data_IF_077997946943
#
_entry.id   IF_077997946943
#
_cell.length_a   1.000
_cell.length_b   1.000
_cell.length_c   1.000
_cell.angle_alpha   90.00
_cell.angle_beta   90.00
_cell.angle_gamma   90.00
#
_symmetry.space_group_name_H-M   'P 1'
#
loop_
_entity.id
_entity.type
_entity.pdbx_description
1 polymer ?
#
# COMPACT_ATOMS: atom_id res chain seq x y z
N UNK A 1 -27.51 -3.59 -4.67
CA UNK A 1 -28.06 -3.14 -5.32
C UNK A 1 -27.16 -1.77 -6.23
N UNK A 2 -27.42 -1.95 -7.50
CA UNK A 2 -27.14 -1.23 -8.47
C UNK A 2 -28.01 -0.37 -8.84
N UNK A 3 -27.03 1.12 -8.65
CA UNK A 3 -27.86 2.49 -8.81
C UNK A 3 -27.45 3.36 -9.83
N UNK A 4 -28.22 3.56 -11.14
CA UNK A 4 -28.07 4.26 -12.91
C UNK A 4 -27.97 5.44 -12.34
N UNK A 5 -28.55 6.20 -11.40
CA UNK A 5 -28.25 7.49 -10.71
C UNK A 5 -28.84 7.78 -9.74
N UNK A 6 -27.49 7.63 -8.59
CA UNK A 6 -28.04 8.02 -7.41
C UNK A 6 -28.51 9.67 -7.22
N UNK A 7 -29.44 9.59 -6.42
CA UNK A 7 -30.17 11.00 -5.13
C UNK A 7 -29.23 11.66 -4.70
N UNK A 8 -29.20 13.03 -4.72
CA UNK A 8 -28.32 13.71 -4.61
C UNK A 8 -28.41 13.51 -3.26
N UNK A 9 -29.62 13.25 -2.51
CA UNK A 9 -29.89 13.81 -1.51
C UNK A 9 -30.08 12.29 -0.50
N UNK A 10 -30.34 11.17 -0.51
CA UNK A 10 -31.10 10.08 -0.10
C UNK A 10 -30.69 9.01 -0.72
N UNK A 11 -29.49 9.26 -1.89
CA UNK A 11 -28.80 8.04 -2.43
C UNK A 11 -29.72 7.14 -3.36
N UNK A 12 -30.86 6.94 -2.47
CA UNK A 12 -31.89 5.64 -3.12
C UNK A 12 -33.29 6.79 -3.60
N UNK A 13 -34.05 6.01 -4.43
CA UNK A 13 -35.36 6.69 -4.89
C UNK A 13 -36.56 6.70 -3.24
N UNK A 14 -37.75 7.04 -3.38
CA UNK A 14 -38.51 7.12 -2.24
C UNK A 14 -39.14 5.45 -2.15
N UNK A 15 -39.22 4.97 -3.33
CA UNK A 15 -40.14 3.21 -2.96
C UNK A 15 -38.73 2.97 -2.36
N UNK A 16 -37.44 2.64 -3.02
CA UNK A 16 -36.30 1.83 -2.53
C UNK A 16 -35.98 2.24 -1.18
N UNK A 17 -36.02 3.33 -0.95
CA UNK A 17 -36.12 3.66 0.72
C UNK A 17 -36.79 3.24 1.45
N UNK A 18 -37.80 3.13 1.11
CA UNK A 18 -39.07 2.01 2.29
C UNK A 18 -38.54 0.87 2.10
N UNK A 19 -38.69 -0.03 1.12
CA UNK A 19 -38.34 -1.31 0.92
C UNK A 19 -37.14 -1.64 1.84
N UNK A 20 -36.03 -0.40 1.64
CA UNK A 20 -34.45 -0.94 2.72
C UNK A 20 -34.83 -1.08 3.88
N UNK A 21 -35.86 0.20 4.60
CA UNK A 21 -35.83 0.51 5.96
C UNK A 21 -36.94 -0.70 5.95
N UNK A 22 -37.54 -0.98 5.49
CA UNK A 22 -38.38 -2.28 5.95
C UNK A 22 -37.65 -3.86 6.11
N UNK A 23 -36.10 -4.14 5.13
CA UNK A 23 -35.70 -5.02 5.37
C UNK A 23 -34.63 -5.14 6.49
N UNK A 24 -34.19 -3.79 6.77
CA UNK A 24 -33.27 -3.34 7.93
C UNK A 24 -33.90 -3.86 9.23
N UNK A 25 -35.03 -3.24 8.93
CA UNK A 25 -36.15 -3.21 10.31
C UNK A 25 -36.37 -4.59 11.25
N UNK A 26 -36.37 -5.51 10.18
CA UNK A 26 -36.75 -7.20 9.79
C UNK A 26 -35.37 -8.16 10.47
N UNK A 27 -34.78 -7.42 9.63
CA UNK A 27 -33.30 -8.48 10.17
C UNK A 27 -32.79 -7.70 11.10
N UNK A 28 -32.97 -6.79 12.03
CA UNK A 28 -32.45 -6.22 12.92
C UNK A 28 -31.14 -5.74 12.82
N UNK A 29 -31.00 -4.87 11.42
CA UNK A 29 -29.58 -4.67 11.18
C UNK A 29 -28.88 -3.19 12.47
N UNK A 30 -28.01 -3.26 12.66
CA UNK A 30 -27.11 -2.41 13.48
C UNK A 30 -26.78 -1.24 12.91
N UNK A 31 -25.95 -1.86 11.62
CA UNK A 31 -24.89 -1.24 10.56
C UNK A 31 -24.78 -1.54 9.07
N UNK A 32 -25.17 -0.12 8.53
CA UNK A 32 -25.23 -0.27 6.76
C UNK A 32 -24.06 0.12 5.91
N UNK A 33 -23.35 -1.03 5.42
CA UNK A 33 -22.18 -0.84 4.93
C UNK A 33 -22.25 -0.58 3.50
N UNK A 34 -22.13 0.48 3.05
CA UNK A 34 -22.35 1.16 1.03
C UNK A 34 -21.00 0.84 0.91
N UNK A 35 -21.17 0.16 -0.37
CA UNK A 35 -19.53 -0.19 -1.23
C UNK A 35 -19.84 0.75 -1.99
N UNK A 36 -19.10 2.22 -1.98
CA UNK A 36 -19.18 3.53 -3.13
C UNK A 36 -19.26 4.52 -1.69
N UNK A 37 -18.86 5.66 -2.70
CA UNK A 37 -18.92 6.81 -1.94
C UNK A 37 -20.28 7.96 -1.49
N UNK A 38 -20.54 7.53 0.13
CA UNK A 38 -22.02 8.56 0.30
C UNK A 38 -21.29 9.94 0.71
N UNK A 39 -22.10 11.09 -0.01
CA UNK A 39 -21.72 12.20 0.98
C UNK A 39 -22.43 12.00 2.10
N UNK A 40 -21.83 13.10 2.92
CA UNK A 40 -22.60 13.66 4.44
C UNK A 40 -23.77 14.00 4.39
N UNK A 41 -24.48 14.57 3.92
CA UNK A 41 -25.89 14.84 3.41
C UNK A 41 -26.68 13.43 3.42
N UNK A 42 -26.31 12.50 2.40
CA UNK A 42 -27.11 11.78 2.24
C UNK A 42 -26.84 10.41 3.30
N UNK A 43 -25.65 10.54 3.94
CA UNK A 43 -25.08 9.72 5.14
C UNK A 43 -26.15 9.98 6.09
N UNK A 44 -26.44 11.40 6.83
CA UNK A 44 -27.23 11.70 7.65
C UNK A 44 -28.52 11.77 7.47
N UNK A 45 -29.66 11.59 5.99
CA UNK A 45 -30.54 11.36 5.52
C UNK A 45 -31.27 9.75 5.75
N UNK A 46 -29.70 9.19 5.23
CA UNK A 46 -30.37 7.66 5.40
C UNK A 46 -30.00 7.04 6.93
N UNK A 47 -29.12 7.36 7.50
CA UNK A 47 -29.00 7.10 9.19
C UNK A 47 -30.64 7.76 10.15
N UNK A 48 -31.05 8.55 9.05
CA UNK A 48 -31.91 9.36 10.04
C UNK A 48 -33.35 8.73 9.84
N UNK A 49 -33.24 8.40 8.31
CA UNK A 49 -34.68 7.43 8.12
C UNK A 49 -34.83 5.88 8.41
N UNK A 50 -33.53 5.23 8.64
CA UNK A 50 -33.59 3.88 8.80
C UNK A 50 -33.29 3.94 10.56
N UNK A 51 -32.69 5.01 11.08
CA UNK A 51 -32.73 4.50 12.40
C UNK A 51 -31.37 3.48 12.74
N UNK A 52 -30.11 3.42 11.42
CA UNK A 52 -29.23 2.44 11.94
C UNK A 52 -27.50 3.42 11.44
N UNK A 53 -26.66 3.35 11.85
CA UNK A 53 -25.13 3.87 11.22
C UNK A 53 -25.34 3.31 10.15
N UNK A 54 -24.66 4.04 9.24
CA UNK A 54 -24.01 4.26 7.79
C UNK A 54 -22.56 4.62 7.52
N UNK A 55 -22.06 2.82 7.49
CA UNK A 55 -20.69 3.63 6.89
C UNK A 55 -19.99 3.17 5.28
N UNK A 56 -19.79 4.09 5.08
CA UNK A 56 -19.47 3.82 3.25
C UNK A 56 -18.23 3.63 3.55
N UNK A 57 -18.04 2.94 1.99
CA UNK A 57 -16.04 2.12 2.04
C UNK A 57 -14.98 2.97 2.68
N UNK A 58 -14.97 4.06 2.18
CA UNK A 58 -13.39 4.88 3.11
C UNK A 58 -14.13 5.08 4.64
N UNK A 59 -14.93 5.17 5.05
CA UNK A 59 -15.07 5.24 6.47
C UNK A 59 -15.11 3.32 7.05
N UNK A 60 -15.17 2.91 6.62
CA UNK A 60 -15.28 1.20 6.73
C UNK A 60 -13.43 0.78 6.74
N UNK A 61 -12.89 1.38 5.84
CA UNK A 61 -11.50 0.89 5.37
C UNK A 61 -10.66 1.55 6.88
N UNK A 62 -10.80 3.15 7.05
CA UNK A 62 -10.44 3.62 8.00
C UNK A 62 -10.56 2.45 9.16
N UNK A 63 -11.49 1.99 9.32
CA UNK A 63 -12.34 1.71 10.70
C UNK A 63 -11.47 0.23 10.92
N UNK A 64 -10.93 -0.33 10.09
CA UNK A 64 -10.24 -1.51 10.03
C UNK A 64 -8.62 -1.00 10.25
N UNK A 65 -8.87 -0.05 9.53
CA UNK A 65 -6.85 0.52 9.84
C UNK A 65 -6.79 0.88 11.19
N UNK A 66 -7.53 1.35 11.66
CA UNK A 66 -7.59 1.90 13.45
C UNK A 66 -7.61 0.73 13.97
N UNK A 67 -8.05 -0.31 14.05
CA UNK A 67 -8.11 -1.95 14.58
C UNK A 67 -7.07 -2.51 14.21
N UNK A 68 -5.99 -2.12 13.39
CA UNK A 68 -5.00 -2.92 12.49
C UNK A 68 -3.45 -1.83 13.53
N UNK A 69 -3.83 -1.37 13.25
CA UNK A 69 -2.42 -0.01 13.62
C UNK A 69 -1.76 -0.01 14.74
N UNK A 70 -0.52 -1.15 14.77
CA UNK A 70 0.03 -1.76 15.90
C UNK A 70 0.77 -0.17 16.00
N UNK A 71 2.30 0.15 15.16
CA UNK A 71 2.91 1.02 15.44
C UNK A 71 2.69 2.14 15.69
N UNK A 72 3.49 3.50 16.07
CA UNK A 72 3.09 4.51 16.48
C UNK A 72 3.13 5.28 14.94
N UNK A 73 3.74 4.89 14.50
CA UNK A 73 3.90 5.83 12.70
C UNK A 73 2.29 5.18 12.16
N UNK A 74 2.09 3.44 12.22
CA UNK A 74 0.41 3.42 11.56
C UNK A 74 -0.42 4.21 11.98
N UNK A 75 -0.64 4.19 13.63
CA UNK A 75 -1.39 4.60 14.45
C UNK A 75 -1.42 6.49 14.14
N UNK A 76 -0.85 7.25 13.67
CA UNK A 76 -0.74 8.45 13.41
C UNK A 76 -0.88 8.58 12.09
N UNK A 77 -0.58 7.57 11.41
CA UNK A 77 -0.96 7.84 9.69
C UNK A 77 -2.44 7.90 9.63
N UNK A 78 -3.02 6.69 10.45
CA UNK A 78 -4.48 6.37 10.31
C UNK A 78 -5.42 7.59 10.75
N UNK A 79 -5.15 8.19 11.78
CA UNK A 79 -5.50 9.39 12.65
C UNK A 79 -5.65 10.68 11.37
N UNK A 80 -4.65 10.90 10.79
CA UNK A 80 -4.25 11.74 9.97
C UNK A 80 -5.45 11.45 8.52
N UNK A 81 -5.48 10.25 8.38
CA UNK A 81 -6.17 9.96 7.27
C UNK A 81 -7.88 10.24 7.51
N UNK A 82 -8.35 9.63 8.71
CA UNK A 82 -9.25 9.71 9.37
C UNK A 82 -9.98 11.15 9.56
N UNK A 83 -8.90 12.39 9.83
CA UNK A 83 -9.03 13.35 10.42
C UNK A 83 -8.96 14.10 9.18
N UNK A 84 -8.53 13.85 8.04
CA UNK A 84 -8.76 14.30 6.79
C UNK A 84 -10.14 13.81 5.79
N UNK A 85 -10.67 12.87 6.12
CA UNK A 85 -11.99 11.96 5.43
C UNK A 85 -12.82 12.85 6.44
N UNK A 86 -12.66 13.06 7.73
CA UNK A 86 -13.54 13.67 8.58
C UNK A 86 -13.77 15.48 8.33
N UNK A 87 -12.66 16.20 7.72
CA UNK A 87 -12.49 17.28 6.84
C UNK A 87 -13.33 17.75 5.77
N UNK A 88 -13.41 16.32 5.05
CA UNK A 88 -13.70 16.70 3.98
C UNK A 88 -14.96 16.63 3.88
N UNK A 89 -15.65 15.64 4.35
CA UNK A 89 -17.04 15.78 4.99
C UNK A 89 -17.94 16.96 5.43
N UNK A 90 -16.73 17.84 6.55
CA UNK A 90 -17.55 18.93 6.88
C UNK A 90 -17.62 19.90 6.28
N UNK A 91 -16.92 19.96 4.89
CA UNK A 91 -16.59 21.38 3.73
C UNK A 91 -18.09 20.82 2.71
N UNK A 92 -17.75 19.69 2.79
CA UNK A 92 -19.05 19.27 1.59
C UNK A 92 -20.42 19.08 2.02
N UNK A 93 -20.73 19.41 3.45
CA UNK A 93 -22.03 19.62 4.52
C UNK A 93 -21.96 21.08 4.13
N UNK A 94 -21.25 21.54 4.05
CA UNK A 94 -21.59 23.42 4.00
C UNK A 94 -21.77 23.26 2.99
N UNK A 95 -21.38 23.83 1.86
CA UNK A 95 -21.22 23.87 0.34
C UNK A 95 -22.43 23.72 -0.32
N UNK A 96 -23.72 22.45 0.35
CA UNK A 96 -24.68 21.79 0.21
C UNK A 96 -25.99 22.88 0.94
N UNK A 97 -25.57 23.16 2.31
CA UNK A 97 -26.25 24.31 3.01
C UNK A 97 -26.45 25.51 2.14
N UNK A 98 -25.06 26.17 1.94
CA UNK A 98 -25.25 27.40 1.27
C UNK A 98 -26.15 27.74 -0.12
N UNK A 99 -26.16 26.14 -0.64
CA UNK A 99 -27.19 26.33 -1.92
C UNK A 99 -28.46 26.01 -2.00
N UNK A 100 -28.46 25.52 -0.87
CA UNK A 100 -30.39 25.55 -0.22
C UNK A 100 -31.10 26.58 -0.08
N UNK A 101 -29.83 27.60 0.57
CA UNK A 101 -30.35 29.36 1.80
C UNK A 101 -30.61 29.76 0.16
N UNK A 102 -30.40 30.13 -0.82
CA UNK A 102 -30.45 30.91 -1.95
C UNK A 102 -30.62 32.26 -1.64
N UNK A 103 -29.36 32.57 -1.92
CA UNK A 103 -29.16 34.46 -2.23
C UNK A 103 -29.58 35.68 -1.44
N UNK A 104 -29.78 35.59 -0.25
CA UNK A 104 -30.22 36.11 0.97
C UNK A 104 -28.84 36.60 1.76
N UNK A 105 -28.36 37.54 2.04
CA UNK A 105 -27.01 37.61 2.96
C UNK A 105 -27.23 37.80 3.99
N UNK A 106 -26.09 37.62 4.37
CA UNK A 106 -25.23 37.60 5.91
C UNK A 106 -26.28 37.94 7.38
N UNK A 107 -26.73 36.33 7.69
CA UNK A 107 -26.84 36.49 9.07
C UNK A 107 -26.11 34.89 9.54
N UNK A 108 -25.07 35.29 9.66
CA UNK A 108 -24.27 34.25 10.60
C UNK A 108 -25.19 33.32 11.59
N UNK A 109 -25.93 32.49 11.56
CA UNK A 109 -26.39 31.56 12.33
C UNK A 109 -25.55 30.67 13.53
N UNK A 110 -26.14 30.55 14.66
CA UNK A 110 -24.96 29.93 16.01
C UNK A 110 -24.61 28.46 15.09
N UNK A 111 -24.83 28.15 14.05
CA UNK A 111 -24.70 26.94 13.37
C UNK A 111 -23.19 26.88 12.37
N UNK A 112 -22.85 28.25 11.68
CA UNK A 112 -21.85 28.31 11.07
C UNK A 112 -20.31 28.81 11.79
N UNK A 113 -20.59 28.93 13.33
CA UNK A 113 -19.84 29.31 14.22
C UNK A 113 -19.27 27.78 14.76
N UNK A 114 -19.80 26.86 14.71
CA UNK A 114 -19.81 25.62 15.41
C UNK A 114 -19.01 24.87 13.96
N UNK A 115 -19.23 24.49 12.79
CA UNK A 115 -18.44 23.80 11.82
C UNK A 115 -17.33 24.74 11.65
N UNK A 116 -16.92 25.96 11.63
CA UNK A 116 -15.44 26.75 11.67
C UNK A 116 -14.86 26.49 12.79
N UNK A 117 -15.60 26.05 13.99
CA UNK A 117 -15.18 26.03 15.29
C UNK A 117 -14.06 23.93 15.10
N UNK A 118 -15.01 23.59 14.80
CA UNK A 118 -14.79 22.03 14.28
C UNK A 118 -13.48 22.04 13.14
N UNK A 119 -14.15 22.81 12.49
CA UNK A 119 -12.65 22.76 10.93
C UNK A 119 -11.56 23.13 11.75
N UNK A 120 -11.26 24.29 12.37
CA UNK A 120 -9.93 24.82 13.07
C UNK A 120 -9.45 23.70 13.99
N UNK A 121 -10.24 23.01 15.15
CA UNK A 121 -9.89 21.80 15.74
C UNK A 121 -9.35 20.37 14.98
N UNK A 122 -9.94 20.09 13.94
CA UNK A 122 -9.62 19.22 13.06
C UNK A 122 -8.22 19.27 12.61
N UNK A 123 -8.04 21.09 12.03
CA UNK A 123 -6.75 21.30 11.13
C UNK A 123 -5.75 21.65 12.40
N UNK A 124 -5.96 22.03 13.58
CA UNK A 124 -4.66 22.23 14.55
C UNK A 124 -4.77 20.26 14.95
N UNK A 125 -5.19 19.20 15.14
CA UNK A 125 -4.86 18.14 15.06
C UNK A 125 -4.41 17.66 14.21
N UNK A 126 -4.58 17.76 13.12
CA UNK A 126 -3.76 17.27 11.88
C UNK A 126 -2.08 17.78 11.28
N UNK A 127 -2.31 19.53 11.90
CA UNK A 127 -0.60 20.29 12.19
C UNK A 127 0.17 19.46 13.67
N UNK A 128 -0.45 19.21 14.93
CA UNK A 128 0.37 18.33 15.38
C UNK A 128 0.41 17.10 15.36
N UNK A 129 -0.10 16.23 14.26
CA UNK A 129 0.10 14.97 14.19
C UNK A 129 0.81 14.77 13.35
N UNK A 130 0.84 15.75 11.70
CA UNK A 130 2.41 15.95 10.86
C UNK A 130 3.66 15.98 12.11
N UNK A 131 3.27 17.22 12.67
CA UNK A 131 5.21 17.42 13.50
C UNK A 131 5.71 15.88 14.02
N UNK A 132 4.07 15.28 14.81
CA UNK A 132 4.81 13.64 14.96
C UNK A 132 5.49 12.97 14.28
N UNK A 133 4.75 12.77 13.26
CA UNK A 133 5.01 11.72 12.26
C UNK A 133 6.34 11.81 11.59
N UNK A 134 6.67 13.72 11.24
CA UNK A 134 7.74 13.89 11.13
C UNK A 134 9.22 14.13 11.83
N UNK A 135 9.18 13.82 13.31
CA UNK A 135 9.77 12.85 14.23
C UNK A 135 9.96 11.39 14.09
N UNK A 136 9.41 10.94 13.59
CA UNK A 136 8.82 9.41 13.61
C UNK A 136 9.94 9.21 13.00
N UNK A 137 9.56 9.49 10.97
CA UNK A 137 9.94 9.82 10.02
C UNK A 137 11.47 9.73 9.81
N UNK A 138 12.16 10.82 10.63
CA UNK A 138 13.30 11.43 10.88
C UNK A 138 14.09 10.35 11.80
N UNK A 139 13.32 9.79 12.73
CA UNK A 139 14.08 8.56 13.79
C UNK A 139 14.06 7.23 12.65
N UNK A 140 13.54 6.88 12.18
CA UNK A 140 13.19 5.66 11.14
C UNK A 140 13.92 6.01 9.84
N UNK A 141 14.63 6.82 9.16
CA UNK A 141 15.30 7.60 8.36
C UNK A 141 17.13 6.98 9.33
N UNK A 142 17.02 7.18 10.42
CA UNK A 142 18.22 7.36 10.76
C UNK A 142 18.60 5.55 11.04
N UNK A 143 17.64 4.92 11.53
CA UNK A 143 17.50 3.57 11.57
C UNK A 143 17.69 2.91 10.08
N UNK A 144 16.93 3.39 9.03
CA UNK A 144 17.49 3.13 7.64
C UNK A 144 18.76 3.35 7.45
N UNK A 145 19.70 4.22 7.46
CA UNK A 145 21.10 4.79 6.99
C UNK A 145 21.70 3.71 8.10
N UNK A 146 21.46 2.83 8.87
CA UNK A 146 22.04 2.02 10.20
C UNK A 146 22.29 0.69 9.00
N UNK A 147 20.96 0.45 8.62
CA UNK A 147 20.06 -0.60 7.71
C UNK A 147 20.99 -0.73 6.12
N UNK A 148 21.31 0.38 6.01
CA UNK A 148 21.99 0.15 4.89
C UNK A 148 23.54 -0.40 4.31
N UNK A 149 24.06 -0.28 5.66
CA UNK A 149 25.50 -0.87 6.03
C UNK A 149 25.08 -2.46 6.05
N UNK A 150 23.89 -3.04 6.07
CA UNK A 150 24.20 -4.14 6.06
C UNK A 150 23.85 -4.67 4.63
N UNK A 151 24.32 -5.33 3.98
CA UNK A 151 24.59 -5.55 2.07
C UNK A 151 23.36 -6.68 1.85
N UNK A 152 22.26 -6.70 2.83
CA UNK A 152 21.47 -7.69 2.64
C UNK A 152 20.55 -7.20 1.54
N UNK A 153 19.72 -7.70 0.16
CA UNK A 153 19.04 -7.44 -0.96
C UNK A 153 17.46 -7.23 -0.08
N UNK A 154 16.89 -6.51 -0.27
CA UNK A 154 15.39 -6.33 0.09
C UNK A 154 14.19 -7.23 -0.83
N UNK A 155 13.31 -7.62 -0.81
CA UNK A 155 12.73 -8.59 -1.66
C UNK A 155 11.13 -8.41 -1.02
N UNK A 156 10.44 -7.64 -1.58
CA UNK A 156 9.16 -6.83 -1.27
C UNK A 156 7.96 -7.55 -1.50
N UNK A 157 6.79 -7.89 -1.03
CA UNK A 157 5.63 -8.43 -1.08
C UNK A 157 4.59 -7.88 -1.32
N UNK A 158 4.20 -7.55 -2.66
CA UNK A 158 3.27 -6.19 -3.23
C UNK A 158 1.75 -7.68 -3.74
N UNK A 159 0.33 -6.65 -3.52
CA UNK A 159 -0.64 -7.29 -4.21
C UNK A 159 -1.49 -7.31 -3.50
N UNK A 160 -2.81 -7.39 -3.81
CA UNK A 160 -3.98 -7.36 -3.71
C UNK A 160 -4.30 -7.50 -2.12
N UNK A 161 -5.26 -6.73 -1.69
CA UNK A 161 -5.96 -7.85 -0.21
C UNK A 161 -6.45 -8.75 -0.05
N UNK A 162 -5.68 -10.15 0.79
CA UNK A 162 -6.28 -11.42 0.59
C UNK A 162 -5.61 -12.17 -0.36
N UNK A 163 -5.00 -11.72 -1.24
CA UNK A 163 -4.42 -12.43 -2.44
C UNK A 163 -2.76 -13.42 -1.83
N UNK A 164 -2.59 -13.27 -0.35
CA UNK A 164 -1.52 -14.16 0.76
C UNK A 164 -0.51 -14.16 0.63
N UNK A 165 -0.23 -12.63 0.71
CA UNK A 165 1.01 -12.17 1.03
C UNK A 165 1.62 -12.13 2.44
N UNK A 166 1.00 -12.44 3.44
CA UNK A 166 1.04 -12.62 4.72
C UNK A 166 1.32 -14.04 4.98
N UNK A 167 0.73 -15.08 4.22
CA UNK A 167 0.82 -16.64 4.51
C UNK A 167 1.72 -16.75 3.63
N UNK A 168 1.89 -16.49 2.48
CA UNK A 168 3.73 -16.44 2.15
C UNK A 168 4.78 -16.14 2.66
N UNK A 169 4.83 -15.04 3.63
CA UNK A 169 5.57 -14.31 4.34
C UNK A 169 5.73 -15.48 5.59
N UNK A 170 4.89 -15.71 6.32
CA UNK A 170 4.97 -17.07 7.67
C UNK A 170 6.05 -17.73 7.14
N UNK A 171 5.52 -18.56 5.70
CA UNK A 171 5.85 -19.70 5.25
C UNK A 171 7.32 -19.45 5.12
N UNK A 172 7.40 -18.78 4.33
CA UNK A 172 9.14 -18.25 3.98
C UNK A 172 9.88 -17.72 5.11
N UNK A 173 9.41 -17.47 6.18
CA UNK A 173 10.20 -16.88 7.23
C UNK A 173 9.74 -17.62 8.57
N UNK A 174 9.01 -18.78 8.77
CA UNK A 174 8.77 -19.47 9.94
C UNK A 174 7.92 -18.25 10.99
N UNK A 175 7.89 -17.34 10.73
CA UNK A 175 7.13 -16.36 11.52
C UNK A 175 5.28 -16.71 11.29
N UNK A 176 5.13 -15.94 12.91
CA UNK A 176 3.64 -16.18 12.96
C UNK A 176 3.03 -14.88 13.27
N UNK A 177 2.97 -14.09 11.87
CA UNK A 177 2.25 -12.48 11.69
C UNK A 177 0.59 -13.25 11.53
N UNK A 178 -0.55 -12.63 11.46
CA UNK A 178 -1.60 -12.55 11.54
C UNK A 178 -1.75 -12.45 9.99
N UNK A 179 -2.03 -14.09 9.87
CA UNK A 179 -2.43 -14.49 8.26
C UNK A 179 -3.74 -14.99 8.91
N UNK A 180 -5.18 -14.53 8.55
CA UNK A 180 -6.29 -14.52 8.46
C UNK A 180 -6.96 -14.41 7.16
N UNK A 181 -7.99 -15.23 6.87
CA UNK A 181 -9.15 -14.79 5.71
C UNK A 181 -9.52 -13.51 6.08
N UNK A 182 -8.80 -12.17 6.14
CA UNK A 182 -9.41 -11.03 6.24
C UNK A 182 -8.73 -10.13 5.68
N UNK A 183 -9.35 -8.66 5.16
CA UNK A 183 -8.64 -7.85 4.84
C UNK A 183 -7.89 -6.84 5.45
N UNK A 184 -6.97 -6.51 4.73
CA UNK A 184 -5.41 -5.88 5.75
C UNK A 184 -4.90 -6.12 6.21
N UNK A 185 -5.00 -7.57 6.49
CA UNK A 185 -4.09 -8.55 7.81
C UNK A 185 -2.75 -7.89 8.16
N UNK A 186 -1.89 -7.21 7.39
CA UNK A 186 -0.79 -6.13 7.50
C UNK A 186 -0.89 -4.92 7.36
N UNK A 187 -1.32 -3.89 8.39
CA UNK A 187 -1.25 -2.77 8.14
C UNK A 187 0.63 -2.24 8.21
N UNK A 188 1.03 -2.45 9.36
CA UNK A 188 1.74 -2.17 9.15
C UNK A 188 3.42 -3.26 8.74
N UNK A 189 4.33 -2.67 7.77
CA UNK A 189 5.60 -3.48 7.32
C UNK A 189 6.21 -4.21 8.18
N UNK A 190 6.28 -5.61 8.43
CA UNK A 190 7.22 -6.90 8.77
C UNK A 190 8.18 -6.95 7.99
N UNK A 191 9.35 -6.74 8.17
CA UNK A 191 10.63 -7.71 8.02
C UNK A 191 11.22 -8.47 8.50
N UNK A 192 11.70 -9.48 7.98
CA UNK A 192 12.31 -10.48 8.32
C UNK A 192 13.25 -11.47 7.57
N UNK A 193 14.65 -11.28 8.31
CA UNK A 193 15.87 -12.21 7.19
C UNK A 193 15.58 -13.32 7.24
N UNK A 194 15.52 -14.31 5.58
CA UNK A 194 15.61 -15.79 5.71
C UNK A 194 16.89 -15.98 4.48
N UNK A 195 16.79 -17.05 4.24
CA UNK A 195 18.07 -17.81 3.86
C UNK A 195 17.68 -18.28 2.39
N UNK A 196 18.53 -18.10 1.58
CA UNK A 196 18.15 -18.97 0.61
C UNK A 196 18.98 -20.07 0.31
N UNK A 197 18.51 -20.94 -1.10
CA UNK A 197 19.28 -22.27 -1.04
C UNK A 197 20.80 -22.19 -1.23
N UNK A 198 20.84 -20.77 -1.97
CA UNK A 198 22.55 -20.53 -2.02
C UNK A 198 23.68 -20.53 -1.15
N UNK A 199 22.81 -20.61 0.72
CA UNK A 199 23.09 -19.67 1.78
C UNK A 199 22.98 -18.27 1.64
N UNK A 200 23.02 -17.89 0.76
CA UNK A 200 22.67 -16.09 0.79
C UNK A 200 21.38 -15.49 1.38
N UNK A 201 21.57 -14.26 2.69
CA UNK A 201 20.72 -14.06 3.20
C UNK A 201 20.14 -12.46 2.78
N UNK A 202 18.76 -12.79 2.53
CA UNK A 202 17.59 -11.84 2.30
C UNK A 202 16.72 -11.42 2.90
N UNK A 203 16.57 -10.12 2.78
CA UNK A 203 15.69 -9.80 3.93
C UNK A 203 13.85 -8.93 3.00
N UNK A 204 12.61 -10.13 3.10
CA UNK A 204 11.54 -10.10 2.94
C UNK A 204 10.91 -8.95 3.49
N UNK A 205 9.58 -8.44 2.98
CA UNK A 205 9.02 -7.50 3.29
C UNK A 205 7.93 -7.74 2.99
N UNK A 206 6.99 -8.20 4.29
CA UNK A 206 5.38 -8.31 4.37
C UNK A 206 5.04 -6.62 4.04
N UNK A 207 4.29 -6.07 3.24
CA UNK A 207 3.29 -4.94 2.77
C UNK A 207 1.90 -4.86 2.94
N UNK A 208 1.09 -3.60 3.25
CA UNK A 208 -0.22 -3.35 2.94
C UNK A 208 -0.71 -4.39 1.45
N UNK A 209 -1.99 -5.03 2.22
CA UNK A 209 -2.95 -5.12 0.81
C UNK A 209 -3.23 -3.99 -0.24
N UNK A 210 -3.35 -3.90 -1.29
CA UNK A 210 -3.70 -3.11 -2.04
C UNK A 210 -5.28 -3.08 -2.25
N UNK A 211 -6.06 -2.24 -2.52
CA UNK A 211 -7.41 -2.41 -2.53
C UNK A 211 -8.46 -1.37 -4.15
N UNK A 212 -9.10 -1.57 -4.85
CA UNK A 212 -9.78 -0.96 -5.86
C UNK A 212 -9.78 -0.20 -5.17
N UNK A 213 -10.23 1.48 -6.07
CA UNK A 213 -10.68 2.58 -5.42
C UNK A 213 -10.01 3.29 -4.22
N UNK A 214 -8.71 3.06 -3.97
CA UNK A 214 -7.72 3.68 -2.46
C UNK A 214 -8.07 4.81 -2.63
N UNK A 215 -8.68 5.33 -1.75
CA UNK A 215 -8.78 7.08 -1.36
C UNK A 215 -7.51 7.50 -1.41
N UNK A 216 -7.39 8.63 -1.89
CA UNK A 216 -6.09 9.08 -2.15
C UNK A 216 -5.54 9.71 -0.80
N UNK A 217 -6.26 9.88 -0.03
CA UNK A 217 -6.03 10.44 1.58
C UNK A 217 -5.16 9.23 2.05
N UNK A 218 -6.10 8.30 2.02
CA UNK A 218 -5.47 6.63 2.94
C UNK A 218 -4.09 6.23 1.81
N UNK A 219 -3.59 6.66 0.56
CA UNK A 219 -2.02 6.18 -0.11
C UNK A 219 -1.63 7.44 0.43
N UNK A 220 -1.70 8.78 1.00
CA UNK A 220 -0.82 9.37 1.59
C UNK A 220 -0.42 8.95 2.68
N UNK A 221 -1.27 8.23 3.74
CA UNK A 221 -1.25 7.33 5.10
C UNK A 221 -0.13 6.15 4.60
N UNK A 222 -0.31 5.30 3.43
CA UNK A 222 0.52 4.44 3.20
C UNK A 222 2.03 4.90 2.31
N UNK A 223 1.98 6.12 2.56
CA UNK A 223 3.39 6.39 2.02
C UNK A 223 4.77 5.89 2.64
N UNK A 224 4.54 5.85 3.93
CA UNK A 224 5.41 5.03 4.51
C UNK A 224 5.55 3.45 4.83
N UNK A 225 4.66 2.65 4.92
CA UNK A 225 4.48 1.40 4.60
C UNK A 225 5.28 0.68 2.93
N UNK A 226 4.92 1.86 2.15
CA UNK A 226 4.87 1.58 0.60
C UNK A 226 5.82 2.29 0.38
N UNK A 227 7.18 3.04 0.98
CA UNK A 227 8.77 3.33 0.93
C UNK A 227 9.41 2.05 0.61
N UNK A 228 9.02 0.88 1.68
CA UNK A 228 9.90 -0.26 1.63
C UNK A 228 9.76 -1.10 0.54
N UNK A 229 8.47 -0.74 -0.61
CA UNK A 229 8.59 -1.01 -1.76
C UNK A 229 9.69 -0.68 -2.91
N UNK A 230 9.55 0.54 -2.57
CA UNK A 230 10.29 1.69 -3.32
C UNK A 230 11.82 1.51 -2.88
N UNK A 231 12.42 0.79 -2.46
CA UNK A 231 14.02 0.67 -1.49
C UNK A 231 14.16 -1.17 -1.86
N UNK A 232 13.03 -1.59 -2.53
CA UNK A 232 13.29 -3.36 -3.14
C UNK A 232 13.98 -3.63 -4.10
N UNK A 233 14.97 -4.29 -3.94
CA UNK A 233 15.59 -4.64 -5.17
C UNK A 233 15.03 -6.07 -6.07
N UNK A 234 14.17 -6.48 -5.29
CA UNK A 234 13.03 -7.50 -5.88
C UNK A 234 11.75 -7.52 -5.52
N UNK A 235 10.39 -7.49 -6.16
CA UNK A 235 9.08 -7.83 -5.92
C UNK A 235 8.41 -8.54 -6.38
N UNK A 236 8.10 -9.06 -5.28
CA UNK A 236 7.16 -10.53 -5.34
C UNK A 236 5.39 -9.62 -5.84
N UNK A 237 5.11 -9.81 -6.75
CA UNK A 237 3.44 -9.67 -6.63
C UNK A 237 2.70 -10.85 -6.64
N UNK A 238 2.21 -10.87 -5.50
CA UNK A 238 1.16 -11.89 -4.81
C UNK A 238 0.10 -12.02 -5.81
N UNK A 239 -0.43 -12.76 -6.67
CA UNK A 239 -1.99 -12.63 -6.89
C UNK A 239 -2.95 -13.85 -6.41
N UNK A 240 -4.36 -13.31 -6.34
CA UNK A 240 -4.44 -14.82 -6.07
C UNK A 240 -5.52 -15.23 -7.15
N UNK A 241 -4.98 -16.08 -7.90
CA UNK A 241 -5.16 -16.81 -9.46
C UNK A 241 -6.50 -17.58 -9.15
N UNK A 242 -7.12 -17.91 -8.03
CA UNK A 242 -7.99 -18.59 -8.12
C UNK A 242 -9.45 -17.46 -8.03
N UNK A 243 -8.91 -15.91 -7.88
CA UNK A 243 -9.77 -14.98 -7.45
C UNK A 243 -10.89 -14.66 -9.22
N UNK A 244 -12.03 -14.62 -9.35
CA UNK A 244 -12.46 -14.32 -10.50
C UNK A 244 -12.03 -13.26 -11.42
N UNK A 245 -11.46 -11.91 -10.89
CA UNK A 245 -11.26 -10.27 -11.26
C UNK A 245 -9.75 -10.75 -11.15
N UNK A 246 -9.11 -11.58 -11.08
CA UNK A 246 -7.26 -11.66 -10.72
C UNK A 246 -6.72 -10.61 -11.40
N UNK A 247 -6.88 -10.39 -12.79
CA UNK A 247 -6.47 -9.49 -13.91
C UNK A 247 -6.91 -8.27 -13.67
N UNK A 248 -7.63 -8.05 -13.09
CA UNK A 248 -8.70 -6.42 -12.91
C UNK A 248 -7.85 -6.01 -12.14
N UNK A 249 -7.47 -6.75 -10.30
CA UNK A 249 -6.79 -6.59 -9.20
C UNK A 249 -5.13 -6.48 -9.35
N UNK A 250 -4.62 -7.28 -10.27
CA UNK A 250 -3.06 -7.15 -11.01
C UNK A 250 -2.86 -5.58 -11.41
N UNK A 251 -4.39 -4.94 -12.57
CA UNK A 251 -3.63 -4.00 -13.10
C UNK A 251 -3.57 -3.14 -12.11
N UNK A 252 -4.98 -2.99 -11.27
CA UNK A 252 -4.43 -2.33 -9.74
C UNK A 252 -3.69 -1.79 -9.58
N UNK A 253 -2.55 -2.96 -9.19
CA UNK A 253 -1.68 -3.15 -8.17
C UNK A 253 -0.66 -2.38 -8.80
N UNK A 254 -0.46 -2.78 -10.34
CA UNK A 254 0.08 -2.17 -11.44
C UNK A 254 0.14 -0.44 -11.35
N UNK A 255 -1.13 0.27 -11.18
CA UNK A 255 -1.13 1.24 -11.59
C UNK A 255 -0.59 1.86 -9.98
N UNK A 256 -1.03 1.38 -9.19
CA UNK A 256 -0.54 2.04 -7.68
C UNK A 256 1.19 2.08 -7.71
N UNK A 257 1.91 0.97 -8.07
CA UNK A 257 3.01 0.80 -7.99
C UNK A 257 3.72 2.34 -8.54
N UNK A 258 3.06 2.47 -10.01
CA UNK A 258 3.79 2.90 -11.19
C UNK A 258 3.17 4.56 -10.38
N UNK A 259 2.13 5.02 -9.90
CA UNK A 259 2.02 6.17 -9.34
C UNK A 259 2.91 6.36 -8.00
N UNK A 260 3.27 5.24 -7.39
CA UNK A 260 4.73 5.45 -6.71
C UNK A 260 5.80 5.95 -6.55
N UNK A 261 6.12 5.59 -7.92
CA UNK A 261 7.23 5.98 -8.79
C UNK A 261 7.87 4.63 -8.46
N UNK A 262 8.21 3.81 -8.27
CA UNK A 262 8.70 2.55 -8.50
C UNK A 262 9.42 2.22 -9.71
N UNK A 263 10.62 2.47 -9.95
CA UNK A 263 11.27 2.39 -10.97
C UNK A 263 10.95 1.19 -11.54
N UNK A 264 11.18 1.00 -13.19
CA UNK A 264 10.50 0.15 -14.61
C UNK A 264 11.84 -0.92 -14.09
N UNK A 265 13.28 -0.30 -13.85
CA UNK A 265 13.97 -1.45 -14.00
C UNK A 265 14.28 -2.39 -12.78
N UNK A 266 13.11 -1.95 -11.41
CA UNK A 266 13.13 -3.07 -10.31
C UNK A 266 12.59 -4.32 -10.97
N UNK A 267 13.22 -5.48 -10.77
CA UNK A 267 13.15 -6.60 -11.48
C UNK A 267 12.25 -7.26 -10.50
N UNK A 268 10.33 -7.56 -10.94
CA UNK A 268 9.15 -8.60 -10.75
C UNK A 268 9.46 -9.94 -11.06
N UNK A 269 8.99 -10.17 -10.05
CA UNK A 269 8.18 -12.20 -9.89
C UNK A 269 6.61 -11.78 -9.81
N UNK A 270 5.98 -12.10 -10.64
CA UNK A 270 4.53 -12.95 -10.54
C UNK A 270 4.43 -13.88 -9.92
N UNK A 271 3.60 -13.78 -8.64
CA UNK A 271 3.78 -15.27 -8.09
C UNK A 271 2.02 -15.19 -7.70
N UNK A 272 1.72 -16.21 -8.41
CA UNK A 272 0.20 -17.26 -8.79
C UNK A 272 0.22 -17.93 -7.87
N UNK A 273 -0.69 -17.23 -6.82
CA UNK A 273 -1.00 -17.95 -5.05
C UNK A 273 -2.49 -18.81 -5.27
N UNK A 274 -2.61 -19.54 -4.49
CA UNK A 274 -3.87 -19.79 -4.10
C UNK A 274 -4.22 -21.33 -5.36
N UNK A 275 -2.96 -21.66 -6.03
CA UNK A 275 -3.22 -23.13 -6.63
C UNK A 275 -3.81 -23.78 -6.14
N UNK A 276 -4.16 -24.19 -5.13
CA UNK A 276 -4.67 -25.48 -4.14
C UNK A 276 -6.18 -25.34 -4.48
N UNK A 277 -6.69 -24.04 -4.21
CA UNK A 277 -7.98 -23.54 -5.09
C UNK A 277 -8.64 -24.27 -6.27
N UNK A 278 -8.00 -23.92 -7.30
CA UNK A 278 -8.16 -24.31 -8.89
C UNK A 278 -8.96 -26.00 -8.86
N UNK A 279 -9.74 -26.00 -9.75
CA UNK A 279 -9.60 -27.43 -10.60
C UNK A 279 -8.49 -27.86 -10.83
N UNK A 280 -8.18 -29.06 -10.73
CA UNK A 280 -7.03 -29.73 -11.59
C UNK A 280 -7.16 -29.74 -12.73
N UNK A 281 -8.00 -29.56 -13.56
CA UNK A 281 -7.96 -29.11 -15.24
C UNK A 281 -7.10 -27.43 -15.37
N UNK A 282 -7.51 -26.37 -14.63
CA UNK A 282 -7.57 -25.26 -14.58
C UNK A 282 -6.33 -25.21 -14.13
N UNK A 283 -5.65 -25.67 -13.05
CA UNK A 283 -4.41 -25.91 -12.60
C UNK A 283 -3.14 -26.22 -13.19
N UNK A 284 -3.62 -27.70 -14.04
CA UNK A 284 -2.48 -27.87 -15.08
C UNK A 284 -2.01 -27.37 -16.54
N UNK A 285 -3.57 -26.37 -16.66
CA UNK A 285 -3.03 -25.61 -17.98
C UNK A 285 -2.61 -24.18 -17.66
N UNK A 286 -2.53 -23.88 -16.14
CA UNK A 286 -2.09 -22.83 -15.47
C UNK A 286 -0.10 -23.21 -15.29
N UNK A 287 -0.11 -23.98 -14.43
CA UNK A 287 1.62 -24.95 -14.58
C UNK A 287 2.48 -24.99 -15.83
N UNK A 288 1.73 -25.04 -17.10
CA UNK A 288 1.73 -25.15 -18.66
C UNK A 288 2.39 -23.61 -18.93
N UNK A 289 1.64 -22.91 -18.16
CA UNK A 289 1.86 -21.44 -18.89
C UNK A 289 3.02 -21.01 -17.88
N UNK A 290 2.45 -21.21 -16.59
CA UNK A 290 4.30 -20.77 -15.49
C UNK A 290 5.74 -21.48 -16.43
N UNK A 291 5.63 -22.50 -16.83
CA UNK A 291 7.14 -22.93 -16.91
C UNK A 291 7.11 -22.29 -18.64
N UNK A 292 6.64 -21.09 -19.23
CA UNK A 292 6.49 -20.78 -20.45
C UNK A 292 7.03 -18.91 -20.34
N UNK A 293 6.51 -18.76 -18.69
CA UNK A 293 6.83 -17.54 -18.34
C UNK A 293 8.05 -17.32 -17.24
N UNK A 294 8.86 -16.93 -17.87
CA UNK A 294 10.60 -16.68 -16.75
C UNK A 294 10.11 -16.03 -15.61
N UNK A 295 9.24 -14.96 -15.73
CA UNK A 295 8.83 -13.67 -14.61
C UNK A 295 7.64 -14.25 -13.86
N UNK A 296 7.23 -15.53 -13.94
CA UNK A 296 5.95 -16.01 -13.16
C UNK A 296 6.10 -17.11 -12.34
N UNK A 297 5.77 -17.36 -11.39
CA UNK A 297 6.05 -18.64 -10.28
C UNK A 297 4.35 -19.43 -9.60
N UNK A 298 3.92 -20.34 -9.72
CA UNK A 298 2.71 -21.14 -9.27
C UNK A 298 3.18 -21.13 -8.16
N UNK A 299 2.32 -21.38 -6.75
CA UNK A 299 2.71 -20.95 -5.49
C UNK A 299 0.82 -21.74 -4.73
N UNK A 300 1.53 -22.73 -4.21
CA UNK A 300 0.06 -22.34 -2.81
C UNK A 300 0.60 -21.76 -1.18
N UNK A 301 0.89 -20.95 -1.34
CA UNK A 301 1.25 -20.58 0.79
C UNK A 301 0.73 -21.52 1.43
N UNK A 302 -0.71 -22.15 1.42
CA UNK A 302 -1.36 -22.89 2.36
C UNK A 302 -0.31 -24.11 2.08
N UNK A 303 -0.13 -24.81 0.84
CA UNK A 303 0.37 -26.20 1.05
C UNK A 303 1.51 -26.33 1.05
N UNK A 304 2.41 -25.58 0.36
CA UNK A 304 3.70 -25.36 0.37
C UNK A 304 4.47 -25.76 -0.89
N UNK A 305 3.30 -25.67 -2.01
CA UNK A 305 3.61 -26.25 -3.46
C UNK A 305 4.61 -25.03 -4.40
N UNK A 306 5.21 -25.34 -4.63
CA UNK A 306 5.79 -24.49 -5.88
C UNK A 306 7.15 -23.34 -4.94
N UNK A 307 6.78 -23.42 -3.98
CA UNK A 307 8.42 -22.86 -3.24
C UNK A 307 9.72 -22.74 -3.54
N UNK A 308 10.06 -24.07 -3.73
CA UNK A 308 11.69 -24.72 -4.08
C UNK A 308 11.44 -24.17 -5.61
N UNK A 309 10.97 -24.08 -6.48
CA UNK A 309 10.61 -22.98 -7.68
C UNK A 309 11.31 -21.27 -6.70
N UNK A 310 10.08 -20.84 -6.49
CA UNK A 310 10.14 -19.05 -6.20
C UNK A 310 11.56 -19.37 -5.44
N UNK A 311 12.20 -19.88 -4.63
CA UNK A 311 13.23 -19.43 -4.36
C UNK A 311 14.08 -19.56 -4.85
N UNK A 312 14.29 -20.19 -5.67
CA UNK A 312 15.37 -20.39 -6.63
C UNK A 312 15.15 -19.14 -8.09
N UNK A 313 13.91 -19.25 -8.25
CA UNK A 313 13.75 -17.57 -9.27
C UNK A 313 13.97 -16.26 -8.38
N UNK A 314 13.90 -16.34 -7.26
CA UNK A 314 14.58 -15.13 -6.63
C UNK A 314 15.59 -15.04 -6.32
N UNK A 315 16.13 -16.51 -6.11
CA UNK A 315 17.68 -16.41 -6.16
C UNK A 315 18.58 -15.71 -7.53
N UNK A 316 17.65 -16.11 -8.63
CA UNK A 316 18.42 -16.32 -10.21
C UNK A 316 18.39 -14.27 -10.22
N UNK A 317 17.05 -14.04 -10.05
CA UNK A 317 16.54 -12.59 -10.49
C UNK A 317 17.62 -11.97 -9.31
N UNK A 318 17.84 -11.70 -8.38
CA UNK A 318 18.83 -11.26 -7.08
C UNK A 318 20.30 -11.32 -7.55
N UNK A 319 20.44 -12.86 -7.91
CA UNK A 319 22.04 -13.03 -8.47
C UNK A 319 22.06 -12.13 -9.72
N UNK A 320 21.76 -10.92 -10.47
CA UNK A 320 22.40 -10.25 -11.49
C UNK A 320 23.36 -9.93 -11.66
N UNK A 321 23.95 -10.15 -12.56
CA UNK A 321 25.30 -10.16 -12.97
C UNK A 321 26.10 -8.59 -12.23
N UNK A 322 26.91 -8.84 -11.17
CA UNK A 322 27.66 -7.47 -11.15
C UNK A 322 28.73 -7.38 -11.70
N UNK A 323 28.23 -5.74 -12.48
CA UNK A 323 29.54 -5.60 -13.24
C UNK A 323 30.31 -4.73 -12.94
N UNK A 324 31.79 -4.94 -12.94
CA UNK A 324 32.85 -4.22 -12.59
C UNK A 324 33.08 -3.13 -13.26
N UNK A 325 33.06 -2.11 -13.03
CA UNK A 325 33.18 -0.76 -13.54
C UNK A 325 34.19 0.58 -13.15
N UNK A 326 34.88 1.03 -13.69
CA UNK A 326 35.98 2.15 -13.14
C UNK A 326 35.57 3.71 -13.45
N UNK A 327 35.02 4.72 -12.68
CA UNK A 327 34.36 5.88 -12.82
C UNK A 327 35.48 7.07 -12.19
N UNK A 328 35.43 7.75 -13.25
CA UNK A 328 36.26 8.93 -13.25
C UNK A 328 35.27 10.06 -11.99
N UNK A 329 35.28 10.56 -10.99
CA UNK A 329 34.56 11.45 -10.14
C UNK A 329 35.80 12.60 -10.45
N UNK A 330 35.12 13.89 -10.46
CA UNK A 330 35.63 15.14 -10.16
C UNK A 330 35.56 15.81 -9.01
N UNK A 331 36.52 16.59 -8.28
CA UNK A 331 36.10 16.90 -6.89
C UNK A 331 34.84 17.55 -6.49
N UNK A 332 34.37 18.16 -7.71
CA UNK A 332 32.54 19.04 -7.55
C UNK A 332 31.72 17.67 -7.50
N UNK A 333 32.12 16.39 -8.22
CA UNK A 333 31.15 15.28 -7.47
C UNK A 333 31.04 14.40 -6.47
N UNK A 334 31.45 15.18 -5.36
CA UNK A 334 31.25 14.54 -3.81
C UNK A 334 29.91 13.63 -3.21
N UNK A 335 28.83 14.51 -3.86
CA UNK A 335 27.83 13.78 -3.78
C UNK A 335 27.77 12.52 -4.33
N UNK A 336 27.97 12.30 -5.34
CA UNK A 336 28.17 11.07 -6.37
C UNK A 336 29.16 9.89 -5.23
N UNK A 337 30.59 10.60 -4.75
CA UNK A 337 31.19 9.71 -4.68
C UNK A 337 30.80 9.14 -3.03
N UNK A 338 29.93 9.79 -2.39
CA UNK A 338 29.76 9.45 -1.26
C UNK A 338 28.31 8.87 -1.29
N UNK A 339 27.47 8.69 -2.41
CA UNK A 339 26.36 7.73 -2.95
C UNK A 339 27.27 6.67 -3.03
N UNK A 340 28.31 6.50 -3.65
CA UNK A 340 28.88 4.89 -4.21
C UNK A 340 29.50 4.26 -3.11
N UNK A 341 29.68 5.08 -2.22
CA UNK A 341 30.44 4.40 -1.00
C UNK A 341 29.23 3.66 0.14
N UNK A 342 28.00 4.46 0.07
CA UNK A 342 27.05 4.58 0.88
C UNK A 342 26.06 3.12 0.57
N UNK A 343 26.11 2.90 -0.80
CA UNK A 343 25.59 1.51 -1.48
C UNK A 343 26.56 0.64 -1.30
N UNK A 344 27.81 0.83 -0.89
CA UNK A 344 28.37 0.17 -0.64
C UNK A 344 29.28 -1.26 -1.92
N UNK A 345 29.15 -0.24 -2.99
CA UNK A 345 29.81 -1.02 -4.34
C UNK A 345 30.87 -0.79 -4.63
N UNK A 346 31.75 0.50 -3.87
CA UNK A 346 33.28 0.46 -4.15
C UNK A 346 34.09 -0.73 -3.67
N UNK A 347 35.17 -0.95 -4.64
CA UNK A 347 35.88 -1.97 -4.27
C UNK A 347 37.68 -1.73 -4.26
N UNK A 348 37.62 -0.40 -5.22
CA UNK A 348 39.22 0.37 -4.83
C UNK A 348 38.64 1.93 -5.41
N UNK A 349 39.65 2.57 -4.33
CA UNK A 349 39.50 4.29 -4.84
C UNK A 349 41.13 4.46 -4.84
N UNK A 350 41.36 5.73 -5.84
CA UNK A 350 42.56 5.99 -5.65
C UNK A 350 42.41 7.42 -5.68
N UNK A 351 42.73 8.56 -5.70
CA UNK A 351 42.70 10.10 -6.07
C UNK A 351 43.94 10.57 -7.01
N UNK A 352 43.14 11.37 -8.12
CA UNK A 352 44.08 11.21 -9.05
C UNK A 352 44.30 13.17 -9.42
N UNK A 353 44.66 13.64 -10.00
CA UNK A 353 45.10 14.87 -10.27
C UNK A 353 43.52 15.99 -10.82
N UNK A 354 42.93 15.35 -11.11
CA UNK A 354 41.18 16.13 -11.62
C UNK A 354 40.27 15.34 -10.45
N UNK A 355 40.63 14.54 -9.96
CA UNK A 355 39.12 13.76 -9.04
C UNK A 355 39.78 12.14 -8.36
N UNK A 356 38.31 11.94 -8.17
CA UNK A 356 38.99 10.05 -7.79
C UNK A 356 38.80 9.15 -8.98
N UNK A 357 39.03 8.43 -9.27
CA UNK A 357 39.24 7.00 -9.61
C UNK A 357 38.73 5.65 -8.77
N UNK A 358 37.10 5.23 -9.01
CA UNK A 358 36.80 4.35 -8.27
C UNK A 358 36.61 3.15 -8.57
N UNK A 359 36.67 2.01 -8.91
CA UNK A 359 36.61 0.30 -9.14
C UNK A 359 35.44 0.35 -8.14
N UNK A 360 34.46 0.05 -9.02
CA UNK A 360 32.90 -0.12 -8.74
C UNK A 360 32.16 -1.48 -9.06
N UNK A 361 31.62 -2.26 -7.81
CA UNK A 361 31.23 -3.48 -8.62
C UNK A 361 30.05 -3.32 -8.14
N UNK A 362 28.86 -3.61 -9.12
CA UNK A 362 27.64 -2.54 -9.01
C UNK A 362 26.50 -3.81 -9.88
N UNK A 363 25.09 -4.02 -9.16
CA UNK A 363 23.60 -4.48 -10.39
C UNK A 363 23.55 -3.65 -10.82
N UNK A 364 22.90 -3.42 -12.31
CA UNK A 364 22.19 -2.94 -13.26
C UNK A 364 21.61 -1.73 -12.51
N UNK A 365 20.87 -2.41 -11.64
CA UNK A 365 19.65 -1.15 -10.57
C UNK A 365 20.57 -0.31 -10.42
N UNK A 366 21.57 -0.30 -9.78
CA UNK A 366 22.79 0.04 -8.71
C UNK A 366 23.21 1.05 -9.60
N UNK A 367 23.95 0.39 -10.89
CA UNK A 367 23.99 1.50 -11.75
C UNK A 367 23.04 2.60 -12.46
N UNK A 368 21.88 1.98 -12.63
CA UNK A 368 20.60 3.20 -13.61
C UNK A 368 20.72 4.37 -12.12
N UNK A 369 20.71 3.82 -10.90
CA UNK A 369 20.16 5.30 -9.90
C UNK A 369 21.19 5.96 -9.47
N UNK A 370 22.60 5.40 -10.03
CA UNK A 370 24.07 6.30 -10.09
C UNK A 370 23.77 7.31 -11.25
N UNK A 371 22.97 6.88 -12.04
CA UNK A 371 23.21 7.81 -13.36
C UNK A 371 21.89 8.82 -13.12
N UNK A 372 21.44 8.67 -12.46
CA UNK A 372 19.65 9.69 -12.22
C UNK A 372 19.96 10.46 -11.32
N UNK A 373 21.50 10.69 -10.83
CA UNK A 373 21.88 11.54 -9.34
C UNK A 373 22.49 12.72 -10.21
#
# INVERSE_FOLDING_TARGET
VRLPKPNPGHLFGTGKLAELKERLHEAEVDLVLVDGPVTPVQQRNLEKDWGVKLLDRTGLILEIFADRARTREGVLQVELAALSYQRTRLVRAWTHLERQRGGFGFVGGPGETQIEADRRAIDEQVIKIRRQLAKVVKTRELHRAARRKVPFPIVALVGYTNAGKSTLFNRMTGADVLAKDMLFATLDPTMRGITLPSGRKVILSDTVGFISELPHELVAAFRATLEEVLEADLILHVRDIAHPETEEQAADVGEILESLGVAEDVPLIEVWNKIDALSEETRAALLVQDARRGDVQAVSALTGEGFEPLLAAIEARLGEERHDEVLRLSFDQGRARAWLHAQNVVRGERETKDGWELEVNWSTSQRHRFRAL
#
